data_IF_238573455982
#
_entry.id   IF_238573455982
#
_cell.length_a   1.000
_cell.length_b   1.000
_cell.length_c   1.000
_cell.angle_alpha   90.00
_cell.angle_beta   90.00
_cell.angle_gamma   90.00
#
_symmetry.space_group_name_H-M   'P 1'
#
loop_
_entity.id
_entity.type
_entity.pdbx_description
1 polymer ?
#
# COMPACT_ATOMS: atom_id res chain seq x y z
N UNK A 1 7.02 -33.89 18.46
CA UNK A 1 5.50 -34.00 17.81
C UNK A 1 4.71 -32.41 18.35
N UNK A 2 5.17 -32.01 19.83
CA UNK A 2 4.45 -31.03 20.47
C UNK A 2 4.44 -29.66 19.79
N UNK A 3 5.86 -29.70 19.16
CA UNK A 3 6.46 -28.43 18.79
C UNK A 3 5.98 -28.19 17.33
N UNK A 4 5.68 -29.25 16.67
CA UNK A 4 5.22 -29.38 15.14
C UNK A 4 3.62 -28.75 15.40
N UNK A 5 3.15 -29.12 16.14
CA UNK A 5 1.93 -29.37 16.60
C UNK A 5 1.46 -27.44 17.22
N UNK A 6 2.41 -26.89 17.91
CA UNK A 6 2.21 -26.02 18.27
C UNK A 6 2.61 -24.50 16.88
N UNK A 7 4.03 -24.87 16.27
CA UNK A 7 4.25 -24.38 14.99
C UNK A 7 2.54 -24.30 13.74
N UNK A 8 2.01 -25.26 13.78
CA UNK A 8 0.85 -25.47 12.85
C UNK A 8 -0.30 -24.42 14.08
N UNK A 9 -0.53 -24.79 15.06
CA UNK A 9 -1.37 -23.41 15.39
C UNK A 9 -1.60 -22.48 15.26
N UNK A 10 -0.12 -22.00 15.40
CA UNK A 10 0.14 -20.99 15.03
C UNK A 10 0.41 -20.18 13.97
N UNK A 11 0.72 -20.84 13.22
CA UNK A 11 -0.08 -20.47 11.75
C UNK A 11 -1.57 -20.44 11.10
N UNK A 12 -2.30 -21.71 11.75
CA UNK A 12 -3.44 -21.54 11.52
C UNK A 12 -4.63 -19.96 12.15
N UNK A 13 -3.79 -19.52 13.31
CA UNK A 13 -4.65 -18.88 14.24
C UNK A 13 -3.95 -17.22 13.87
N UNK A 14 -3.22 -17.55 12.51
CA UNK A 14 -2.58 -16.28 12.70
C UNK A 14 -3.68 -14.91 11.46
N UNK A 15 -3.49 -13.98 12.07
CA UNK A 15 -4.24 -12.62 11.00
C UNK A 15 -3.14 -12.47 9.82
N UNK A 16 -3.68 -12.68 9.06
CA UNK A 16 -3.34 -12.39 7.67
C UNK A 16 -2.97 -11.20 7.18
N UNK A 17 -3.83 -9.79 7.40
CA UNK A 17 -4.19 -8.45 7.47
C UNK A 17 -4.63 -7.40 8.56
N UNK A 18 -3.77 -7.12 8.92
CA UNK A 18 -4.26 -6.21 9.40
C UNK A 18 -4.87 -4.29 8.97
N UNK A 19 -6.02 -3.72 9.32
CA UNK A 19 -6.35 -2.94 8.67
C UNK A 19 -6.33 -1.60 9.72
N UNK A 20 -6.33 -0.45 8.82
CA UNK A 20 -6.52 0.89 9.92
C UNK A 20 -8.37 0.94 10.32
N UNK A 21 -8.43 1.47 11.45
CA UNK A 21 -9.99 1.74 11.68
C UNK A 21 -9.97 3.07 10.89
N UNK A 22 -9.48 3.94 10.89
CA UNK A 22 -9.67 5.19 10.25
C UNK A 22 -9.83 5.54 8.96
N UNK A 23 -9.48 3.89 8.01
CA UNK A 23 -9.70 4.33 6.80
C UNK A 23 -11.62 4.16 6.78
N UNK A 24 -12.24 3.56 7.57
CA UNK A 24 -13.57 3.52 7.54
C UNK A 24 -14.14 4.74 7.61
N UNK A 25 -14.32 5.23 8.74
CA UNK A 25 -15.49 6.38 8.76
C UNK A 25 -15.14 7.08 7.75
N UNK A 26 -14.33 7.86 7.08
CA UNK A 26 -14.07 9.10 6.34
C UNK A 26 -14.68 8.35 4.86
N UNK A 27 -14.74 7.29 4.44
CA UNK A 27 -14.80 7.08 3.15
C UNK A 27 -16.12 5.91 2.95
N UNK A 28 -16.86 6.44 4.35
CA UNK A 28 -18.35 5.88 4.16
C UNK A 28 -18.71 4.31 3.53
N UNK A 29 -17.91 3.22 3.86
CA UNK A 29 -17.55 1.79 3.95
C UNK A 29 -18.25 0.90 4.97
N UNK A 30 -18.63 1.73 5.40
CA UNK A 30 -19.44 0.64 6.99
C UNK A 30 -19.73 -0.97 6.73
N UNK A 31 -20.29 -0.99 5.28
CA UNK A 31 -20.10 -2.36 4.73
C UNK A 31 -19.47 -3.23 5.18
N UNK A 32 -18.02 -2.97 4.88
CA UNK A 32 -16.68 -3.94 4.99
C UNK A 32 -16.51 -4.64 6.60
N UNK A 33 -17.13 -3.99 7.65
CA UNK A 33 -17.36 -4.22 8.66
C UNK A 33 -18.98 -5.18 9.19
N UNK A 34 -19.52 -5.00 8.28
CA UNK A 34 -20.77 -6.34 8.32
C UNK A 34 -19.96 -7.34 7.64
N UNK A 35 -19.76 -7.30 6.81
CA UNK A 35 -18.62 -7.85 5.78
C UNK A 35 -18.18 -8.59 6.60
N UNK A 36 -16.86 -8.47 7.67
CA UNK A 36 -16.03 -8.95 8.60
C UNK A 36 -17.07 -10.13 9.57
N UNK A 37 -17.72 -9.93 9.81
CA UNK A 37 -18.60 -10.68 11.00
C UNK A 37 -19.52 -11.38 9.99
N UNK A 38 -20.56 -10.89 9.46
CA UNK A 38 -20.99 -12.17 8.21
C UNK A 38 -20.35 -13.19 8.01
N UNK A 39 -18.71 -13.07 7.00
CA UNK A 39 -18.31 -13.67 6.78
C UNK A 39 -17.29 -14.77 7.53
N UNK A 40 -16.90 -13.99 8.71
CA UNK A 40 -16.55 -15.15 10.11
C UNK A 40 -17.34 -16.07 10.89
N UNK A 41 -19.02 -15.68 10.73
CA UNK A 41 -20.22 -16.36 11.21
C UNK A 41 -20.53 -17.76 9.94
N UNK A 42 -20.03 -17.44 8.50
CA UNK A 42 -20.33 -17.93 7.55
C UNK A 42 -19.18 -18.92 7.12
N UNK A 43 -17.93 -18.44 7.57
CA UNK A 43 -16.91 -19.90 8.14
C UNK A 43 -17.17 -20.49 8.87
N UNK A 44 -17.70 -20.63 10.23
CA UNK A 44 -17.48 -21.06 10.92
C UNK A 44 -18.71 -22.10 10.95
N UNK A 45 -20.14 -21.70 10.33
CA UNK A 45 -21.32 -22.87 9.85
C UNK A 45 -20.84 -23.36 8.70
N UNK A 46 -19.97 -23.18 7.76
CA UNK A 46 -19.48 -23.85 6.23
C UNK A 46 -20.43 -23.43 5.42
N UNK A 47 -21.27 -22.28 5.33
CA UNK A 47 -21.83 -21.58 4.32
C UNK A 47 -21.74 -20.39 3.94
N UNK A 48 -21.92 -20.77 2.55
CA UNK A 48 -21.63 -19.06 1.24
C UNK A 48 -22.94 -18.46 1.09
N UNK A 49 -22.52 -16.80 1.89
CA UNK A 49 -23.74 -15.82 1.94
C UNK A 49 -23.34 -14.75 0.75
N UNK A 50 -24.62 -14.60 0.11
CA UNK A 50 -24.79 -13.97 -1.53
C UNK A 50 -25.58 -12.86 -0.86
N UNK A 51 -25.20 -11.11 -0.62
CA UNK A 51 -25.99 -10.24 -0.71
C UNK A 51 -26.06 -9.74 -2.01
N UNK A 52 -27.13 -9.51 -2.64
CA UNK A 52 -27.65 -8.96 -4.04
C UNK A 52 -27.19 -6.99 -3.22
N UNK A 53 -26.63 -6.54 -4.58
CA UNK A 53 -26.83 -4.90 -4.09
C UNK A 53 -28.21 -4.29 -3.34
N UNK A 54 -29.28 -4.68 -3.64
CA UNK A 54 -30.96 -3.84 -3.37
C UNK A 54 -31.18 -4.43 -2.21
N UNK A 55 -31.25 -6.17 -2.09
CA UNK A 55 -31.75 -7.40 -1.09
C UNK A 55 -30.56 -7.29 -0.14
N UNK A 56 -29.46 -6.51 0.46
CA UNK A 56 -28.32 -7.09 1.33
C UNK A 56 -29.28 -8.17 2.62
N UNK A 57 -28.61 -8.28 3.43
CA UNK A 57 -28.51 -8.96 5.19
C UNK A 57 -28.68 -7.12 6.29
N UNK A 58 -29.45 -7.31 6.91
CA UNK A 58 -29.88 -6.60 7.88
C UNK A 58 -29.04 -6.94 8.98
N UNK A 59 -28.98 -5.77 10.09
CA UNK A 59 -28.24 -6.10 10.91
C UNK A 59 -28.53 -7.19 11.97
N UNK A 60 -29.81 -7.35 11.93
CA UNK A 60 -30.41 -8.36 12.77
C UNK A 60 -30.24 -9.75 12.32
N UNK A 61 -30.24 -9.75 11.01
CA UNK A 61 -30.11 -11.25 10.21
C UNK A 61 -28.17 -11.70 10.54
N UNK A 62 -27.52 -10.43 10.66
CA UNK A 62 -26.08 -11.05 11.10
C UNK A 62 -25.66 -11.41 12.77
N UNK A 63 -26.62 -10.88 13.12
CA UNK A 63 -26.55 -10.80 14.81
C UNK A 63 -27.38 -12.48 15.24
N UNK A 64 -28.23 -12.75 14.36
CA UNK A 64 -28.86 -14.02 14.70
C UNK A 64 -27.42 -15.14 13.99
N UNK A 65 -26.96 -14.99 12.48
CA UNK A 65 -26.15 -15.75 11.77
C UNK A 65 -24.99 -15.95 12.88
N UNK A 66 -24.60 -15.04 13.54
CA UNK A 66 -23.56 -14.67 14.22
C UNK A 66 -24.14 -16.15 15.86
N UNK A 67 -25.41 -15.61 16.68
CA UNK A 67 -25.38 -16.42 17.80
C UNK A 67 -26.06 -17.67 17.07
N UNK A 68 -25.93 -18.07 16.04
CA UNK A 68 -26.27 -19.18 15.29
C UNK A 68 -24.96 -19.86 14.92
N UNK A 69 -23.59 -19.53 14.76
CA UNK A 69 -22.28 -19.94 14.93
C UNK A 69 -21.35 -19.96 16.30
N UNK A 70 -21.98 -19.62 17.47
CA UNK A 70 -21.82 -19.76 18.84
C UNK A 70 -20.70 -18.28 18.94
N UNK A 71 -20.56 -17.37 18.34
CA UNK A 71 -20.28 -16.07 18.67
C UNK A 71 -20.94 -14.67 19.25
N UNK A 72 -19.88 -14.35 19.76
CA UNK A 72 -20.56 -12.75 20.82
C UNK A 72 -21.03 -12.19 19.60
N UNK A 73 -22.23 -11.36 20.30
CA UNK A 73 -23.06 -10.21 19.16
C UNK A 73 -22.31 -9.42 18.82
N UNK A 74 -20.81 -8.90 19.42
CA UNK A 74 -20.22 -7.87 19.50
C UNK A 74 -19.02 -7.91 18.30
N UNK A 75 -18.86 -9.18 17.54
CA UNK A 75 -17.94 -9.87 16.70
C UNK A 75 -16.78 -9.78 17.26
N UNK A 76 -16.60 -9.23 18.70
CA UNK A 76 -15.16 -9.49 18.80
C UNK A 76 -14.35 -10.27 19.14
N UNK A 77 -12.96 -10.55 19.24
CA UNK A 77 -12.30 -11.68 20.15
C UNK A 77 -10.96 -10.89 20.96
N UNK A 78 -10.57 -12.00 21.54
CA UNK A 78 -9.39 -11.79 22.32
C UNK A 78 -8.34 -12.28 21.67
N UNK A 79 -7.05 -11.10 20.86
CA UNK A 79 -6.21 -11.35 20.48
C UNK A 79 -5.00 -10.98 21.23
N UNK A 80 -3.75 -11.92 20.68
CA UNK A 80 -2.41 -11.70 21.59
C UNK A 80 -1.72 -11.39 20.82
N UNK A 81 -0.38 -10.98 21.10
CA UNK A 81 0.74 -10.60 20.94
C UNK A 81 1.77 -11.83 20.23
N UNK A 82 2.03 -12.08 19.43
CA UNK A 82 2.42 -12.93 18.96
C UNK A 82 4.08 -12.91 19.35
N UNK A 83 4.31 -12.12 19.78
CA UNK A 83 5.54 -11.59 20.10
C UNK A 83 5.85 -11.91 21.83
N UNK A 84 5.06 -11.83 22.10
CA UNK A 84 5.27 -11.89 24.16
C UNK A 84 4.06 -12.47 24.51
N UNK A 85 3.40 -13.12 23.55
CA UNK A 85 2.19 -14.07 23.86
C UNK A 85 1.24 -13.31 24.96
N UNK A 86 0.85 -12.38 25.14
CA UNK A 86 0.16 -11.40 26.13
C UNK A 86 -1.39 -10.74 25.61
N UNK A 87 -1.87 -11.15 25.99
CA UNK A 87 -3.39 -10.19 25.21
C UNK A 87 -3.27 -9.03 25.11
N UNK A 88 -3.67 -8.81 24.13
CA UNK A 88 -4.14 -7.32 23.77
C UNK A 88 -5.34 -6.60 24.82
N UNK A 89 -5.03 -5.71 25.19
CA UNK A 89 -6.22 -4.27 26.53
C UNK A 89 -7.48 -4.90 26.17
N UNK A 90 -8.03 -4.51 24.71
CA UNK A 90 -9.18 -4.15 24.30
C UNK A 90 -9.39 -6.03 23.55
N UNK A 91 -10.65 -5.99 23.23
CA UNK A 91 -11.24 -7.23 22.44
C UNK A 91 -11.35 -6.57 21.20
N UNK A 92 -10.95 -7.09 19.82
CA UNK A 92 -10.60 -6.84 18.65
C UNK A 92 -11.47 -7.61 17.32
N UNK A 93 -12.43 -6.47 16.66
CA UNK A 93 -13.07 -7.28 15.75
C UNK A 93 -12.62 -7.50 14.93
N UNK A 94 -12.35 -9.69 14.68
CA UNK A 94 -11.39 -10.10 13.91
C UNK A 94 -12.85 -10.89 12.89
N UNK A 95 -12.40 -11.31 11.83
CA UNK A 95 -13.49 -11.86 10.41
C UNK A 95 -12.79 -12.44 9.64
N UNK A 96 -13.72 -13.00 8.50
CA UNK A 96 -13.08 -13.14 7.30
C UNK A 96 -13.81 -12.47 6.25
N UNK A 97 -12.89 -11.46 5.18
CA UNK A 97 -13.46 -11.07 4.17
C UNK A 97 -13.11 -11.25 2.72
N UNK A 98 -13.44 -10.62 1.58
CA UNK A 98 -13.24 -10.76 0.12
C UNK A 98 -12.06 -9.79 -0.04
N UNK A 99 -10.59 -10.30 0.18
CA UNK A 99 -9.64 -9.16 -0.75
C UNK A 99 -9.13 -9.63 -1.97
N UNK A 100 -8.77 -8.40 -2.35
CA UNK A 100 -8.23 -8.14 -4.09
C UNK A 100 -7.26 -7.48 -3.88
N UNK A 101 -6.27 -8.68 -4.38
CA UNK A 101 -4.85 -7.60 -4.60
C UNK A 101 -4.57 -6.73 -5.82
N UNK A 102 -4.63 -5.67 -5.74
CA UNK A 102 -4.48 -4.84 -6.97
C UNK A 102 -3.35 -4.99 -7.69
N UNK A 103 -3.02 -4.87 -9.27
CA UNK A 103 -1.64 -4.83 -9.89
C UNK A 103 -0.82 -3.70 -9.69
N UNK A 104 -1.06 -2.84 -8.47
CA UNK A 104 -0.15 -1.60 -8.52
C UNK A 104 0.52 -1.55 -7.70
N UNK A 105 1.66 -2.15 -7.23
CA UNK A 105 2.78 -2.74 -6.96
C UNK A 105 3.96 -1.41 -6.63
N UNK A 106 4.47 -1.71 -5.77
CA UNK A 106 5.75 -0.55 -5.27
C UNK A 106 6.70 -0.30 -6.38
N UNK A 107 7.29 -2.00 -6.78
CA UNK A 107 8.18 -2.32 -7.42
C UNK A 107 8.29 -1.80 -9.04
N UNK A 108 7.02 -1.91 -9.19
CA UNK A 108 6.83 -1.27 -10.18
C UNK A 108 6.15 -0.18 -10.77
N UNK A 109 6.73 0.81 -9.53
CA UNK A 109 6.54 2.22 -9.51
C UNK A 109 7.48 2.77 -9.26
N UNK A 110 8.42 2.32 -8.23
CA UNK A 110 9.65 3.02 -7.83
C UNK A 110 10.59 3.05 -8.72
N UNK A 111 10.89 4.08 -9.28
CA UNK A 111 12.00 4.30 -10.07
C UNK A 111 12.69 5.50 -10.06
N UNK A 112 14.41 5.87 -10.27
CA UNK A 112 15.17 6.53 -9.75
C UNK A 112 16.34 6.47 -11.25
N UNK A 113 16.87 7.52 -11.27
CA UNK A 113 17.77 7.91 -12.29
C UNK A 113 19.05 9.06 -11.69
N UNK A 114 20.15 8.18 -12.53
CA UNK A 114 21.77 9.69 -11.98
C UNK A 114 21.81 9.49 -14.03
N UNK A 115 22.54 8.33 -14.53
CA UNK A 115 22.88 8.24 -15.99
C UNK A 115 22.09 7.53 -16.34
N UNK A 116 21.90 7.66 -17.77
CA UNK A 116 21.26 6.48 -18.66
C UNK A 116 21.19 7.37 -20.37
N UNK A 117 20.36 6.67 -20.89
CA UNK A 117 19.89 7.12 -21.97
C UNK A 117 19.33 8.56 -22.63
N UNK A 118 19.81 9.10 -23.40
CA UNK A 118 19.50 10.43 -23.96
C UNK A 118 18.88 10.46 -25.66
N UNK A 119 18.15 10.93 -25.93
CA UNK A 119 17.64 11.41 -27.11
C UNK A 119 18.53 11.68 -28.27
N UNK A 120 18.86 10.95 -29.03
CA UNK A 120 19.67 11.85 -30.24
C UNK A 120 19.08 12.99 -30.85
N UNK A 121 17.98 13.47 -30.41
CA UNK A 121 17.89 14.78 -31.68
C UNK A 121 18.04 15.81 -30.16
N UNK A 122 17.41 15.88 -28.97
CA UNK A 122 17.34 16.27 -28.53
C UNK A 122 18.59 16.62 -27.55
N UNK A 123 19.11 15.44 -27.26
CA UNK A 123 20.03 15.20 -26.08
C UNK A 123 19.59 15.63 -24.79
N UNK A 124 18.22 15.07 -24.91
CA UNK A 124 17.64 15.20 -23.25
C UNK A 124 17.43 13.65 -23.41
N UNK A 125 17.07 13.61 -21.25
CA UNK A 125 17.20 12.42 -20.79
C UNK A 125 15.49 11.80 -21.37
N UNK A 126 15.83 10.58 -21.52
CA UNK A 126 14.48 9.58 -22.13
C UNK A 126 13.47 9.71 -21.15
N UNK A 127 11.98 9.42 -21.06
CA UNK A 127 11.17 9.96 -20.60
C UNK A 127 10.79 8.07 -19.74
N UNK A 128 9.78 8.06 -18.82
CA UNK A 128 9.56 6.45 -18.53
C UNK A 128 10.21 5.62 -18.02
N UNK A 129 10.41 4.83 -17.17
CA UNK A 129 11.15 3.99 -16.11
C UNK A 129 11.16 2.91 -17.20
N UNK A 130 10.82 2.52 -17.98
CA UNK A 130 11.09 1.15 -19.28
C UNK A 130 12.14 1.68 -19.58
N UNK A 131 12.13 2.58 -19.61
CA UNK A 131 13.22 3.32 -20.96
C UNK A 131 14.43 3.98 -19.70
N UNK A 132 14.52 3.85 -18.30
CA UNK A 132 15.51 4.45 -17.72
C UNK A 132 15.82 5.70 -17.86
N UNK A 133 14.07 6.24 -18.10
CA UNK A 133 14.55 8.09 -18.23
C UNK A 133 14.48 8.98 -16.82
N UNK A 134 14.63 9.77 -17.18
CA UNK A 134 14.60 10.87 -16.09
C UNK A 134 12.85 11.79 -15.95
N UNK A 135 12.88 12.33 -14.55
CA UNK A 135 11.43 13.00 -14.42
C UNK A 135 11.77 14.54 -15.10
N UNK A 136 9.79 14.49 -15.28
CA UNK A 136 10.25 15.70 -16.42
C UNK A 136 9.66 17.05 -15.03
N UNK A 137 11.18 17.72 -15.25
CA UNK A 137 10.78 18.98 -14.50
C UNK A 137 9.97 20.45 -15.71
N UNK A 138 8.50 20.13 -15.08
CA UNK A 138 7.54 21.05 -15.98
C UNK A 138 7.84 22.66 -15.78
N UNK A 139 7.09 23.34 -16.42
CA UNK A 139 6.29 24.94 -15.69
C UNK A 139 6.51 25.15 -14.73
N UNK A 140 5.74 24.89 -14.42
CA UNK A 140 5.20 24.86 -12.52
C UNK A 140 5.89 24.34 -11.73
N UNK A 141 7.04 23.32 -11.72
CA UNK A 141 8.29 22.79 -11.01
C UNK A 141 9.10 24.15 -11.30
N UNK A 142 9.42 25.26 -12.31
CA UNK A 142 10.33 26.03 -12.54
C UNK A 142 9.66 27.24 -11.85
N UNK A 143 8.27 27.17 -12.05
CA UNK A 143 7.61 28.43 -10.87
C UNK A 143 8.22 28.68 -9.08
N UNK A 144 8.07 27.33 -8.97
CA UNK A 144 8.46 27.04 -7.47
C UNK A 144 9.93 27.24 -7.17
N UNK A 145 10.79 26.92 -8.48
CA UNK A 145 12.37 27.45 -8.14
C UNK A 145 12.42 28.84 -8.27
N UNK A 146 11.45 29.96 -8.17
CA UNK A 146 11.42 31.21 -9.44
C UNK A 146 11.14 31.64 -7.88
N UNK A 147 10.53 31.60 -7.02
CA UNK A 147 9.60 31.47 -5.91
C UNK A 147 10.48 31.55 -4.46
N UNK A 148 11.61 30.64 -4.67
CA UNK A 148 13.02 30.11 -3.93
C UNK A 148 13.76 31.51 -3.92
N UNK A 149 14.03 31.80 -5.33
CA UNK A 149 15.47 32.39 -5.83
C UNK A 149 16.50 31.18 -5.96
N UNK A 150 15.84 30.09 -6.34
CA UNK A 150 17.29 29.14 -6.69
C UNK A 150 17.71 28.98 -7.68
N UNK A 151 18.45 30.34 -8.17
CA UNK A 151 19.03 30.62 -9.64
C UNK A 151 19.98 29.18 -10.13
N UNK A 152 20.99 29.15 -9.44
CA UNK A 152 21.97 27.89 -9.61
C UNK A 152 21.09 26.67 -9.65
N UNK A 153 20.36 25.76 -8.84
CA UNK A 153 19.51 25.04 -8.86
C UNK A 153 18.88 24.79 -9.73
N UNK A 154 18.12 25.75 -10.94
CA UNK A 154 17.61 26.20 -11.88
C UNK A 154 18.64 25.83 -13.03
N UNK A 155 19.62 26.73 -13.33
CA UNK A 155 20.52 26.89 -13.96
C UNK A 155 21.14 25.09 -14.37
N UNK A 156 21.22 24.50 -13.02
CA UNK A 156 21.68 23.17 -13.25
C UNK A 156 20.57 21.65 -14.38
N UNK A 157 19.54 21.98 -13.85
CA UNK A 157 18.50 21.47 -13.59
C UNK A 157 18.35 21.78 -15.32
N UNK A 158 18.43 22.64 -15.69
CA UNK A 158 18.13 23.30 -17.33
C UNK A 158 19.40 23.24 -18.31
N UNK A 159 20.45 22.93 -17.53
CA UNK A 159 21.98 22.58 -18.23
C UNK A 159 22.35 21.47 -18.41
N UNK A 160 23.56 21.01 -16.98
CA UNK A 160 24.31 19.63 -16.83
C UNK A 160 23.12 18.80 -16.68
N UNK A 161 21.81 18.71 -16.25
CA UNK A 161 20.58 17.56 -16.34
C UNK A 161 19.96 17.20 -17.07
N UNK A 162 20.04 18.17 -18.36
CA UNK A 162 18.79 18.14 -19.51
C UNK A 162 20.07 17.81 -20.95
N UNK A 163 20.00 18.87 -21.56
CA UNK A 163 20.77 19.02 -22.57
C UNK A 163 22.20 19.24 -22.90
N UNK A 164 22.79 19.90 -22.05
CA UNK A 164 24.55 20.31 -21.98
C UNK A 164 24.88 19.02 -22.32
N UNK A 165 25.52 18.83 -22.85
CA UNK A 165 26.22 17.32 -23.45
C UNK A 165 27.60 17.76 -23.10
N UNK A 166 28.26 18.67 -23.55
CA UNK A 166 29.72 18.88 -22.53
C UNK A 166 29.98 19.26 -20.82
N UNK A 167 29.32 19.84 -20.62
CA UNK A 167 28.99 20.26 -19.11
C UNK A 167 28.82 19.31 -18.51
N UNK A 168 27.64 18.05 -18.75
CA UNK A 168 27.49 16.73 -18.54
C UNK A 168 29.05 15.87 -18.53
N UNK A 169 29.82 16.02 -19.76
CA UNK A 169 30.81 15.30 -19.51
C UNK A 169 32.19 15.98 -18.25
N UNK A 170 31.87 16.89 -18.27
CA UNK A 170 32.93 17.68 -17.41
C UNK A 170 32.43 17.73 -15.92
N UNK A 171 31.21 17.22 -15.68
CA UNK A 171 30.71 16.76 -14.39
C UNK A 171 30.69 15.00 -13.54
N UNK A 172 31.01 14.96 -15.07
CA UNK A 172 31.58 13.15 -14.85
C UNK A 172 33.11 13.23 -14.58
N UNK A 173 33.72 13.70 -15.03
CA UNK A 173 35.18 13.95 -14.83
C UNK A 173 35.35 14.37 -13.69
N UNK A 174 34.79 15.19 -13.17
CA UNK A 174 35.06 15.83 -11.96
C UNK A 174 34.65 14.99 -10.53
N UNK A 175 33.10 14.36 -10.67
CA UNK A 175 33.19 12.61 -9.74
C UNK A 175 33.87 11.93 -9.93
N UNK A 176 34.62 11.69 -11.24
CA UNK A 176 35.50 10.16 -10.90
C UNK A 176 36.88 11.18 -10.57
N UNK A 177 37.20 12.01 -10.99
CA UNK A 177 38.65 12.38 -10.14
C UNK A 177 38.21 12.79 -8.35
N UNK A 178 36.74 12.98 -8.31
CA UNK A 178 37.25 13.07 -6.86
C UNK A 178 37.00 14.64 -6.30
N UNK A 179 36.66 15.57 -7.20
CA UNK A 179 36.73 16.53 -6.93
C UNK A 179 35.39 17.41 -6.52
#
# INVERSE_FOLDING_TARGET
LSLRRQRQMCIRDRVDIMLNPQGVPSRMNLGQVLELHMGMAAKKLGVHVATPVFDGAHIEDIEEMMAEAGMDPDGKTVLYDGRTGEPFDNRISVGVMYMIKLHHMVDDKLHARSTGPYSLVTQQPLGGKAQFGGQRFGEMEVWALYAYGAAHTLQEMMTVKSDDVVGRVKVYESIVKGN
#
